data_IF_319129769359
#
_entry.id   IF_319129769359
#
_cell.length_a   1.000
_cell.length_b   1.000
_cell.length_c   1.000
_cell.angle_alpha   90.00
_cell.angle_beta   90.00
_cell.angle_gamma   90.00
#
_symmetry.space_group_name_H-M   'P 1'
#
loop_
_entity.id
_entity.type
_entity.pdbx_description
1 polymer ?
#
# COMPACT_ATOMS: atom_id res chain seq x y z
N UNK A 1 -6.97 23.87 6.53
CA UNK A 1 -5.98 23.29 7.05
C UNK A 1 -6.10 21.60 6.81
N UNK A 2 -5.80 21.19 5.59
CA UNK A 2 -6.08 19.72 5.04
C UNK A 2 -4.58 19.15 5.18
N UNK A 3 -5.19 17.82 6.33
CA UNK A 3 -3.57 17.08 6.49
C UNK A 3 -2.89 17.00 5.91
N UNK A 4 -1.26 17.15 5.49
CA UNK A 4 -0.71 16.49 4.25
C UNK A 4 -0.59 15.33 3.98
N UNK A 5 -0.50 15.09 2.47
CA UNK A 5 0.22 14.42 1.16
C UNK A 5 0.45 13.14 1.32
N UNK A 6 0.20 12.48 2.73
CA UNK A 6 0.42 10.97 3.30
C UNK A 6 -0.86 10.23 3.13
N UNK A 7 -2.30 10.75 2.76
CA UNK A 7 -3.57 9.92 3.13
C UNK A 7 -3.72 9.01 1.58
N UNK A 8 -2.87 8.51 1.15
CA UNK A 8 -3.13 7.87 -0.01
C UNK A 8 -2.51 5.77 -0.26
N UNK A 9 -1.84 6.10 1.15
CA UNK A 9 -0.97 4.72 1.09
C UNK A 9 -1.84 3.13 1.85
N UNK A 10 -2.51 2.44 0.88
CA UNK A 10 -3.01 1.26 1.73
C UNK A 10 -2.36 0.20 2.01
N UNK A 11 -2.97 -0.71 3.43
CA UNK A 11 -1.95 -1.90 3.23
C UNK A 11 -2.75 -2.54 4.11
N UNK A 12 -2.78 -4.13 2.88
CA UNK A 12 -3.77 -5.30 3.20
C UNK A 12 -2.52 -6.43 3.24
N UNK A 13 -3.30 -7.02 4.14
CA UNK A 13 -2.77 -8.59 4.13
C UNK A 13 -3.12 -9.78 3.44
N UNK A 14 -2.33 -10.31 3.23
CA UNK A 14 -2.73 -11.45 1.77
C UNK A 14 -2.81 -12.78 2.55
N UNK A 15 -2.20 -12.62 3.75
CA UNK A 15 -2.09 -14.14 4.53
C UNK A 15 -1.30 -13.32 6.03
N UNK A 16 -1.84 -14.53 6.66
CA UNK A 16 -0.76 -14.01 8.47
C UNK A 16 0.78 -13.74 8.10
N UNK A 17 1.52 -14.17 6.75
CA UNK A 17 2.85 -13.59 6.81
C UNK A 17 3.30 -12.10 5.74
N UNK A 18 2.49 -12.45 5.17
CA UNK A 18 2.74 -11.46 4.12
C UNK A 18 1.47 -10.68 3.66
N UNK A 19 2.19 -9.03 3.66
CA UNK A 19 1.69 -8.08 3.95
C UNK A 19 1.67 -7.13 2.28
N UNK A 20 1.00 -6.52 1.61
CA UNK A 20 0.73 -5.82 0.77
C UNK A 20 0.83 -4.29 1.18
N UNK A 21 1.91 -3.45 0.44
CA UNK A 21 1.28 -1.82 0.36
C UNK A 21 1.18 -1.27 -0.67
N UNK A 22 0.18 -0.74 -0.99
CA UNK A 22 0.08 -0.26 -2.32
C UNK A 22 -0.70 1.31 -2.10
N UNK A 23 -0.78 2.05 -3.34
CA UNK A 23 -1.71 3.26 -3.34
C UNK A 23 -2.31 3.31 -5.10
N UNK A 24 -3.13 4.29 -4.86
CA UNK A 24 -4.19 4.38 -6.33
C UNK A 24 -3.62 5.85 -6.89
N UNK A 25 -3.19 5.86 -7.33
CA UNK A 25 -2.99 7.48 -8.12
C UNK A 25 -3.23 7.65 -9.59
N UNK A 26 -4.15 8.32 -10.11
CA UNK A 26 -4.45 8.59 -11.57
C UNK A 26 -5.03 7.59 -12.38
N UNK A 27 -6.09 6.81 -11.50
CA UNK A 27 -5.91 5.34 -11.83
C UNK A 27 -4.95 4.07 -12.43
N UNK A 28 -3.50 4.30 -11.79
CA UNK A 28 -2.61 3.44 -11.86
C UNK A 28 -2.49 2.98 -10.46
N UNK A 29 -2.31 1.83 -9.99
CA UNK A 29 -2.11 0.71 -8.99
C UNK A 29 -0.60 0.98 -8.82
N UNK A 30 0.17 1.29 -7.44
CA UNK A 30 1.25 1.46 -7.45
C UNK A 30 1.71 0.29 -6.02
N UNK A 31 2.66 -0.84 -6.28
CA UNK A 31 2.82 -1.59 -5.42
C UNK A 31 3.89 -0.83 -5.06
N UNK A 32 3.92 -0.33 -3.62
CA UNK A 32 5.57 -0.44 -2.73
C UNK A 32 6.00 -1.23 -1.91
N UNK A 33 5.45 -1.58 -1.94
CA UNK A 33 6.25 -3.75 -0.86
C UNK A 33 5.29 -4.03 -1.34
N UNK A 34 5.62 -5.66 -1.24
CA UNK A 34 5.74 -7.06 -1.11
C UNK A 34 6.08 -7.58 -0.35
N UNK A 35 6.13 -7.87 1.10
CA UNK A 35 6.59 -8.88 1.80
C UNK A 35 6.65 -10.41 1.65
N UNK A 36 7.41 -11.01 0.60
CA UNK A 36 8.05 -12.51 0.59
C UNK A 36 8.42 -12.63 1.88
N UNK A 37 7.79 -14.18 2.50
CA UNK A 37 8.77 -14.86 3.26
C UNK A 37 9.01 -16.07 2.51
N UNK A 38 10.22 -16.30 2.22
CA UNK A 38 10.56 -17.55 1.36
C UNK A 38 10.38 -19.13 2.58
#
# INVERSE_FOLDING_TARGET
>A
MLKGNLSGYYSRRINQEHGIVYTVSNNELIIIQCKYHY
#
